data_IF_738638460610
#
_entry.id   IF_738638460610
#
_cell.length_a   1.000
_cell.length_b   1.000
_cell.length_c   1.000
_cell.angle_alpha   90.00
_cell.angle_beta   90.00
_cell.angle_gamma   90.00
#
_symmetry.space_group_name_H-M   'P 1'
#
loop_
_entity.id
_entity.type
_entity.pdbx_description
1 polymer ?
#
# COMPACT_ATOMS: atom_id res chain seq x y z
N UNK A 1 -11.12 9.76 21.23
CA UNK A 1 -9.76 9.49 21.11
C UNK A 1 -9.29 8.65 20.06
N UNK A 2 -9.45 7.50 19.78
CA UNK A 2 -9.80 6.33 18.95
C UNK A 2 -9.70 6.55 17.42
N UNK A 3 -10.87 8.11 17.68
CA UNK A 3 -11.02 7.72 15.77
C UNK A 3 -10.05 9.36 15.23
N UNK A 4 -9.10 10.09 15.91
CA UNK A 4 -8.29 11.18 15.41
C UNK A 4 -6.93 10.49 15.66
N UNK A 5 -6.66 9.22 16.18
CA UNK A 5 -5.77 8.31 15.83
C UNK A 5 -5.34 7.48 14.67
N UNK A 6 -6.44 7.20 14.39
CA UNK A 6 -6.84 6.36 12.73
C UNK A 6 -6.54 7.16 12.12
N UNK A 7 -7.07 8.41 11.94
CA UNK A 7 -6.97 9.54 10.75
C UNK A 7 -5.37 9.39 10.76
N UNK A 8 -5.17 10.27 12.17
CA UNK A 8 -3.47 10.89 11.73
C UNK A 8 -2.64 9.81 11.35
N UNK A 9 -3.24 8.46 11.95
CA UNK A 9 -2.04 6.92 11.10
C UNK A 9 -2.02 7.04 9.76
N UNK A 10 -3.64 7.05 8.82
CA UNK A 10 -3.59 6.71 7.83
C UNK A 10 -2.48 7.80 6.65
N UNK A 11 -2.89 9.32 7.50
CA UNK A 11 -3.03 10.17 6.87
C UNK A 11 -0.75 10.03 6.74
N UNK A 12 -0.54 9.75 8.02
CA UNK A 12 0.69 9.78 7.68
C UNK A 12 1.41 8.44 7.18
N UNK A 13 0.45 7.36 7.28
CA UNK A 13 0.88 6.01 6.41
C UNK A 13 0.92 6.50 5.06
N UNK A 14 0.08 7.27 4.07
CA UNK A 14 0.04 7.98 3.03
C UNK A 14 0.83 9.27 2.64
N UNK A 15 0.87 9.84 3.35
CA UNK A 15 2.16 10.65 3.33
C UNK A 15 3.88 10.34 2.95
N UNK A 16 4.06 9.43 4.22
CA UNK A 16 5.45 8.46 4.41
C UNK A 16 5.79 7.32 2.78
N UNK A 17 4.29 6.85 2.83
CA UNK A 17 4.34 6.16 1.32
C UNK A 17 4.77 7.09 0.12
N UNK A 18 3.82 8.36 0.11
CA UNK A 18 3.93 9.05 -1.44
C UNK A 18 5.15 9.44 -1.58
N UNK A 19 5.76 10.09 0.02
CA UNK A 19 7.22 10.71 -0.10
C UNK A 19 8.20 9.58 -0.12
N UNK A 20 8.14 8.25 -0.32
CA UNK A 20 8.89 7.58 -0.28
C UNK A 20 9.57 7.08 -1.89
N UNK A 21 7.87 6.89 -2.62
CA UNK A 21 7.96 6.68 -4.01
C UNK A 21 8.69 7.98 -4.69
N UNK A 22 8.11 9.03 -4.24
CA UNK A 22 9.39 10.45 -4.89
C UNK A 22 10.35 9.79 -4.45
N UNK A 23 10.91 9.74 -3.72
CA UNK A 23 12.38 10.10 -3.08
C UNK A 23 13.21 8.79 -4.23
N UNK A 24 12.14 7.16 -4.28
CA UNK A 24 12.60 6.44 -5.07
C UNK A 24 12.58 6.63 -6.89
N UNK A 25 11.99 7.41 -7.28
CA UNK A 25 11.75 8.01 -8.33
C UNK A 25 11.43 6.82 -9.46
N UNK A 26 11.62 6.96 -11.02
CA UNK A 26 11.77 6.22 -11.73
C UNK A 26 12.75 4.69 -11.82
N UNK A 27 12.31 3.36 -11.65
CA UNK A 27 13.00 2.27 -11.69
C UNK A 27 13.82 1.81 -13.03
N UNK A 28 15.06 1.65 -13.20
CA UNK A 28 15.65 1.23 -14.49
C UNK A 28 14.93 -0.01 -15.12
N UNK A 29 14.18 0.46 -16.40
CA UNK A 29 13.49 -0.43 -17.03
C UNK A 29 13.69 -2.22 -17.44
N UNK A 30 13.23 -2.90 -17.43
CA UNK A 30 13.32 -4.31 -17.28
C UNK A 30 14.55 -4.55 -18.58
N UNK A 31 14.45 -3.65 -19.51
CA UNK A 31 15.60 -3.86 -20.58
C UNK A 31 16.54 -3.20 -20.56
N UNK A 32 17.38 -2.76 -19.57
CA UNK A 32 18.22 -2.23 -18.96
C UNK A 32 19.27 -3.11 -19.02
N UNK A 33 20.78 -2.84 -19.17
CA UNK A 33 21.80 -3.81 -18.83
C UNK A 33 22.03 -3.75 -17.55
N UNK A 34 22.49 -4.18 -16.83
CA UNK A 34 23.32 -4.68 -15.46
C UNK A 34 24.31 -3.66 -15.13
N UNK A 35 24.88 -3.26 -16.44
CA UNK A 35 25.68 -1.31 -15.99
C UNK A 35 24.97 -0.34 -15.75
N UNK A 36 23.81 -0.28 -16.87
CA UNK A 36 22.58 0.89 -16.75
C UNK A 36 22.40 0.39 -15.18
N UNK A 37 21.51 -0.62 -14.83
CA UNK A 37 21.28 -0.44 -13.53
C UNK A 37 22.40 -0.14 -12.33
N UNK A 38 23.42 -0.79 -12.15
CA UNK A 38 24.47 -0.36 -11.70
C UNK A 38 24.93 0.89 -11.42
N UNK A 39 25.13 1.86 -12.39
CA UNK A 39 24.98 2.97 -13.11
C UNK A 39 23.45 4.20 -12.00
N UNK A 40 22.48 3.33 -12.34
CA UNK A 40 21.42 4.41 -11.52
C UNK A 40 21.70 3.86 -9.98
N UNK A 41 21.57 2.99 -9.39
CA UNK A 41 22.08 2.85 -8.27
C UNK A 41 23.45 3.61 -7.27
N UNK A 42 23.91 4.10 -8.14
CA UNK A 42 24.94 4.55 -7.95
C UNK A 42 24.74 6.57 -7.73
N UNK A 43 23.69 6.54 -8.55
CA UNK A 43 23.28 8.13 -9.13
C UNK A 43 22.09 8.04 -7.56
N UNK A 44 21.29 7.50 -7.95
CA UNK A 44 20.22 7.75 -7.01
C UNK A 44 19.85 6.29 -5.53
N UNK A 45 20.95 6.21 -4.98
CA UNK A 45 21.39 5.25 -3.73
C UNK A 45 20.65 6.22 -2.25
N UNK A 46 20.93 7.74 -2.05
CA UNK A 46 20.26 8.02 -1.22
C UNK A 46 18.77 7.98 -1.13
N UNK A 47 18.16 8.53 -2.74
CA UNK A 47 16.64 8.73 -2.89
C UNK A 47 16.14 6.80 -2.58
N UNK A 48 16.64 5.44 -2.76
CA UNK A 48 16.47 4.37 -2.71
C UNK A 48 16.46 4.06 -1.13
N UNK A 49 17.63 4.94 -0.50
CA UNK A 49 17.72 4.63 1.28
C UNK A 49 16.42 5.28 1.71
N UNK A 50 16.01 6.21 1.50
CA UNK A 50 14.86 7.04 1.83
C UNK A 50 13.36 6.40 1.49
N UNK A 51 13.49 5.81 0.53
CA UNK A 51 12.02 4.89 -0.03
C UNK A 51 12.50 3.67 0.89
N UNK A 52 13.37 3.45 1.11
CA UNK A 52 13.31 2.16 2.19
C UNK A 52 12.67 2.51 3.47
N UNK A 53 13.46 3.14 4.20
CA UNK A 53 13.24 3.93 5.11
C UNK A 53 12.14 4.23 5.28
N UNK A 54 11.02 4.75 4.45
CA UNK A 54 9.52 5.47 4.30
C UNK A 54 8.71 3.61 4.25
N UNK A 55 8.96 2.87 3.94
CA UNK A 55 8.65 1.75 3.48
C UNK A 55 8.72 1.12 4.71
N UNK A 56 9.77 1.25 5.58
CA UNK A 56 9.93 0.60 7.04
C UNK A 56 9.05 0.81 7.86
N UNK A 57 8.69 2.24 7.68
CA UNK A 57 8.22 3.39 8.97
C UNK A 57 6.92 3.36 8.54
N UNK A 58 6.70 2.92 7.06
CA UNK A 58 4.69 2.19 6.53
C UNK A 58 4.63 1.14 7.62
N UNK A 59 5.30 0.09 7.83
CA UNK A 59 4.84 -1.25 8.43
C UNK A 59 4.12 -0.82 9.49
N UNK A 60 4.60 0.20 10.69
CA UNK A 60 3.49 0.05 11.75
C UNK A 60 2.46 1.12 11.79
N UNK A 61 2.54 1.68 10.88
CA UNK A 61 1.20 2.54 10.51
C UNK A 61 0.05 1.83 10.16
N UNK A 62 0.82 0.88 9.00
CA UNK A 62 -0.46 0.25 8.00
C UNK A 62 -0.94 -0.87 9.05
N UNK A 63 -0.23 -1.51 9.85
CA UNK A 63 -0.71 -2.79 10.83
C UNK A 63 -1.80 -1.90 12.18
N UNK A 64 -1.63 -0.26 12.22
CA UNK A 64 -2.64 0.57 13.10
C UNK A 64 -3.98 0.51 12.50
N UNK A 65 -3.77 0.97 11.36
CA UNK A 65 -4.56 1.05 10.44
C UNK A 65 -5.78 -0.18 10.21
N UNK A 66 -5.06 -1.56 9.94
CA UNK A 66 -5.70 -2.17 9.56
C UNK A 66 -6.31 -2.77 10.56
N UNK A 67 -5.38 -2.91 12.12
CA UNK A 67 -6.10 -3.38 13.22
C UNK A 67 -7.14 -2.39 13.38
N UNK A 68 -7.24 -1.24 13.32
CA UNK A 68 -8.70 -0.47 13.47
C UNK A 68 -9.88 -0.87 12.40
N UNK A 69 -9.14 -0.65 11.15
CA UNK A 69 -10.53 -1.19 10.25
C UNK A 69 -11.16 -2.66 9.93
N UNK A 70 -10.32 -3.71 10.20
CA UNK A 70 -11.07 -4.58 10.21
C UNK A 70 -11.78 -5.19 11.52
N UNK A 71 -12.11 -3.92 12.62
CA UNK A 71 -13.25 -4.04 13.78
C UNK A 71 -14.38 -3.72 13.09
N UNK A 72 -14.50 -3.20 11.87
CA UNK A 72 -16.08 -2.76 11.37
C UNK A 72 -16.14 -3.79 10.25
N UNK A 73 -15.40 -4.60 10.48
CA UNK A 73 -16.09 -5.87 9.44
C UNK A 73 -16.28 -6.70 10.13
N UNK A 74 -17.08 -7.89 9.42
CA UNK A 74 -18.06 -9.00 10.24
C UNK A 74 -17.01 -9.99 9.94
N UNK A 75 -16.75 -11.60 10.79
CA UNK A 75 -16.45 -12.55 10.28
C UNK A 75 -17.15 -12.93 8.97
N UNK A 76 -16.38 -13.42 7.75
CA UNK A 76 -14.81 -13.97 7.99
C UNK A 76 -14.19 -12.66 7.42
N UNK A 77 -14.53 -11.40 7.01
CA UNK A 77 -14.57 -10.27 5.80
C UNK A 77 -13.21 -10.00 6.63
N UNK A 78 -13.51 -9.54 8.23
CA UNK A 78 -12.21 -9.02 8.87
C UNK A 78 -11.15 -9.57 8.86
N UNK A 79 -10.70 -11.07 8.72
CA UNK A 79 -10.21 -12.08 8.91
C UNK A 79 -9.50 -11.96 7.44
N UNK A 80 -10.27 -12.11 6.31
CA UNK A 80 -9.72 -11.87 5.12
C UNK A 80 -8.53 -10.73 4.97
N UNK A 81 -9.14 -9.62 5.49
CA UNK A 81 -8.52 -8.14 5.44
C UNK A 81 -7.46 -8.27 6.60
N UNK A 82 -7.27 -8.64 7.63
CA UNK A 82 -6.07 -8.98 8.62
C UNK A 82 -5.13 -9.45 7.82
N UNK A 83 -5.08 -10.80 7.25
CA UNK A 83 -4.37 -11.35 6.46
C UNK A 83 -3.92 -10.95 5.16
N UNK A 84 -4.75 -10.12 4.29
CA UNK A 84 -4.25 -9.20 2.85
C UNK A 84 -3.36 -8.36 3.60
N UNK A 85 -3.61 -6.91 4.90
CA UNK A 85 -2.69 -6.31 5.26
C UNK A 85 -1.43 -7.07 5.98
N UNK A 86 -1.58 -8.23 6.85
CA UNK A 86 -0.12 -9.10 7.16
C UNK A 86 0.69 -9.51 6.07
N UNK A 87 0.23 -9.71 4.43
CA UNK A 87 0.71 -10.12 3.84
C UNK A 87 1.65 -9.02 2.79
N UNK A 88 0.66 -7.77 3.17
CA UNK A 88 1.55 -6.75 2.20
C UNK A 88 2.36 -5.65 3.14
N UNK A 89 2.36 -6.08 5.05
CA UNK A 89 3.26 -5.77 5.37
C UNK A 89 4.86 -6.10 5.18
N UNK A 90 4.53 -7.98 5.13
CA UNK A 90 5.73 -9.06 5.11
C UNK A 90 6.55 -8.30 3.90
N UNK A 91 5.16 -8.16 2.23
CA UNK A 91 5.79 -8.13 1.16
C UNK A 91 6.80 -6.28 1.08
N UNK A 92 6.60 -5.92 1.29
CA UNK A 92 7.49 -4.43 1.86
C UNK A 92 8.50 -4.48 2.31
N UNK A 93 8.34 -5.06 3.60
CA UNK A 93 9.39 -5.48 4.00
C UNK A 93 10.84 -6.08 3.34
N UNK A 94 10.29 -7.31 2.48
CA UNK A 94 11.13 -8.16 1.72
C UNK A 94 11.53 -7.06 0.31
N UNK A 95 10.63 -6.83 -0.25
CA UNK A 95 11.07 -5.80 -1.14
C UNK A 95 12.07 -4.29 -0.84
N UNK A 96 12.11 -4.28 0.33
CA UNK A 96 12.95 -3.46 1.20
C UNK A 96 14.40 -4.04 0.97
N UNK A 97 14.64 -5.10 1.33
CA UNK A 97 15.74 -6.14 1.65
C UNK A 97 16.46 -5.86 0.23
N UNK A 98 15.80 -5.77 -0.68
CA UNK A 98 16.46 -5.97 -2.15
C UNK A 98 16.38 -4.60 -2.54
N UNK A 99 15.83 -3.63 -2.50
CA UNK A 99 16.41 -2.51 -3.04
C UNK A 99 17.17 -1.99 -2.22
N UNK A 100 17.13 -1.47 -0.34
CA UNK A 100 18.12 -1.71 0.27
C UNK A 100 19.71 -2.14 -0.08
N UNK A 101 19.73 -3.73 -0.08
CA UNK A 101 20.84 -4.41 -0.50
C UNK A 101 21.62 -3.70 -1.57
N UNK A 102 20.87 -3.42 -2.93
CA UNK A 102 21.43 -2.99 -4.13
C UNK A 102 22.15 -1.57 -3.79
N UNK A 103 21.01 -0.25 -3.08
CA UNK A 103 21.55 0.67 -2.73
C UNK A 103 22.98 0.77 -1.75
N UNK A 104 23.11 -0.37 -0.99
CA UNK A 104 24.15 -0.50 -0.07
C UNK A 104 25.42 -0.40 -0.68
N UNK A 105 25.53 -1.16 -1.78
CA UNK A 105 26.92 -1.30 -1.85
C UNK A 105 27.11 -1.54 -3.90
N UNK A 106 26.34 -0.15 -4.12
CA UNK A 106 25.77 0.01 -5.59
C UNK A 106 27.45 -0.02 -6.35
N UNK A 107 28.82 0.64 -5.89
CA UNK A 107 29.85 0.56 -6.21
C UNK A 107 30.89 -0.81 -6.39
N UNK A 108 29.94 -1.60 -5.19
CA UNK A 108 30.68 -3.23 -5.77
C UNK A 108 30.05 -4.20 -6.12
N UNK A 109 28.54 -3.93 -6.92
CA UNK A 109 28.11 -4.81 -7.51
C UNK A 109 28.68 -5.24 -8.76
N UNK A 110 28.42 -6.63 -8.76
CA UNK A 110 28.79 -7.27 -10.39
C UNK A 110 26.88 -6.36 -11.41
N UNK A 111 27.39 -6.58 -12.59
CA UNK A 111 26.60 -5.89 -13.00
C UNK A 111 25.15 -7.05 -13.34
N UNK A 112 25.70 -8.35 -13.40
CA UNK A 112 24.28 -9.70 -13.70
C UNK A 112 23.24 -9.54 -12.52
N UNK A 113 24.51 -9.76 -11.45
CA UNK A 113 23.70 -9.98 -9.97
C UNK A 113 23.07 -8.67 -9.63
N UNK A 114 23.45 -7.20 -10.19
CA UNK A 114 22.68 -6.07 -9.73
C UNK A 114 21.02 -6.30 -10.70
N UNK A 115 20.87 -6.77 -12.03
CA UNK A 115 20.01 -7.13 -12.72
C UNK A 115 18.95 -8.03 -12.20
N UNK A 116 19.48 -8.85 -11.98
CA UNK A 116 18.84 -10.33 -10.85
C UNK A 116 18.38 -9.71 -10.19
N UNK A 117 18.85 -9.22 -9.07
CA UNK A 117 18.01 -8.27 -7.94
C UNK A 117 17.13 -7.67 -8.21
N UNK A 118 17.42 -6.45 -9.23
CA UNK A 118 16.69 -5.75 -9.33
C UNK A 118 15.20 -6.06 -9.97
N UNK A 119 15.39 -7.34 -10.78
CA UNK A 119 14.24 -7.72 -11.82
C UNK A 119 13.38 -8.65 -10.41
N UNK A 120 13.85 -9.38 -9.60
CA UNK A 120 13.45 -9.80 -8.02
C UNK A 120 12.32 -8.25 -7.21
N UNK A 121 13.00 -7.68 -7.29
CA UNK A 121 12.26 -6.15 -6.52
C UNK A 121 11.18 -5.39 -7.23
N UNK A 122 11.49 -5.56 -8.64
CA UNK A 122 10.74 -4.96 -9.69
C UNK A 122 9.40 -5.91 -9.21
N UNK A 123 9.36 -7.04 -9.89
CA UNK A 123 8.36 -8.05 -9.40
C UNK A 123 7.41 -7.98 -8.15
N UNK A 124 8.00 -7.37 -7.02
CA UNK A 124 6.99 -7.61 -6.11
C UNK A 124 5.93 -6.57 -6.80
N UNK A 125 5.76 -5.51 -7.54
CA UNK A 125 5.01 -4.38 -7.68
C UNK A 125 3.36 -5.57 -8.12
N UNK A 126 3.85 -6.49 -9.10
CA UNK A 126 2.54 -7.36 -9.78
C UNK A 126 1.89 -8.39 -8.58
N UNK A 127 2.83 -8.96 -7.71
CA UNK A 127 3.04 -9.90 -6.89
C UNK A 127 2.04 -9.07 -5.49
N UNK A 128 2.31 -8.12 -4.96
CA UNK A 128 1.49 -6.72 -4.08
C UNK A 128 0.35 -7.08 -4.59
N UNK A 129 -0.53 -6.94 -5.64
CA UNK A 129 -1.79 -6.77 -5.90
C UNK A 129 -2.27 -8.00 -5.02
N UNK A 130 -1.76 -9.26 -5.09
CA UNK A 130 -2.39 -9.96 -4.55
C UNK A 130 -2.67 -9.53 -2.67
N UNK A 131 -2.12 -9.44 -2.58
CA UNK A 131 -2.51 -8.55 -0.86
C UNK A 131 -3.21 -7.77 -0.83
N UNK A 132 -3.35 -6.95 -1.77
CA UNK A 132 -3.88 -5.53 -1.44
C UNK A 132 -5.27 -5.86 -2.32
N UNK A 133 -5.70 -6.70 -2.96
CA UNK A 133 -6.83 -7.30 -3.59
C UNK A 133 -7.55 -8.29 -2.24
N UNK A 134 -6.77 -8.68 -1.68
CA UNK A 134 -7.15 -9.61 -0.20
C UNK A 134 -7.81 -8.47 0.68
N UNK A 135 -7.14 -6.92 0.89
CA UNK A 135 -7.40 -6.76 1.82
C UNK A 135 -9.09 -5.64 1.23
N UNK A 136 -9.17 -5.16 0.12
CA UNK A 136 -10.24 -4.47 -0.84
C UNK A 136 -10.74 -5.43 -1.06
N UNK A 137 -11.58 -6.59 -1.25
CA UNK A 137 -12.46 -7.04 -1.34
C UNK A 137 -13.64 -7.81 -0.08
N UNK A 138 -12.99 -8.03 0.46
CA UNK A 138 -13.85 -8.21 2.14
C UNK A 138 -14.46 -6.64 2.21
N UNK A 139 -13.80 -5.84 2.06
CA UNK A 139 -14.69 -4.70 2.86
C UNK A 139 -15.18 -4.11 1.33
N UNK A 140 -15.18 -4.08 0.54
CA UNK A 140 -15.61 -3.90 -0.95
C UNK A 140 -17.16 -4.32 -0.87
N UNK A 141 -17.18 -6.01 -0.75
CA UNK A 141 -18.37 -6.74 -0.77
C UNK A 141 -18.95 -6.35 -0.03
N UNK A 142 -18.29 -6.08 1.76
CA UNK A 142 -20.01 -6.04 2.92
C UNK A 142 -20.08 -4.39 2.80
N UNK A 143 -19.52 -3.86 1.89
CA UNK A 143 -20.38 -2.46 1.59
C UNK A 143 -21.15 -2.27 0.48
N UNK A 144 -21.13 -3.18 -0.62
CA UNK A 144 -21.93 -3.13 -1.77
C UNK A 144 -23.32 -3.95 -0.99
N UNK A 145 -23.03 -5.52 -0.20
CA UNK A 145 -23.72 -6.10 -0.23
C UNK A 145 -24.34 -6.25 1.05
N UNK A 146 -24.33 -5.98 2.22
CA UNK A 146 -23.84 -5.41 3.38
C UNK A 146 -25.27 -4.46 3.73
N UNK A 147 -25.63 -4.84 5.05
CA UNK A 147 -26.81 -3.84 5.34
C UNK A 147 -26.71 -2.26 5.71
N UNK A 148 -25.85 -1.74 5.18
CA UNK A 148 -25.98 -0.34 5.00
C UNK A 148 -24.87 0.04 6.38
N UNK A 149 -23.79 -0.64 6.89
CA UNK A 149 -23.26 -0.68 8.14
C UNK A 149 -21.66 0.43 7.45
N UNK A 150 -21.50 -0.28 5.80
CA UNK A 150 -20.40 0.74 5.05
C UNK A 150 -21.25 1.72 4.34
N UNK A 151 -20.61 2.97 3.98
CA UNK A 151 -21.46 3.81 2.77
C UNK A 151 -21.34 2.78 1.40
N UNK A 152 -21.95 3.02 0.75
CA UNK A 152 -21.89 2.25 -0.59
C UNK A 152 -21.16 3.01 -1.81
N UNK A 153 -20.86 4.17 -2.06
CA UNK A 153 -19.38 4.59 -2.30
C UNK A 153 -18.44 4.06 -1.89
N UNK A 154 -17.70 3.68 -0.40
CA UNK A 154 -16.53 3.42 -0.27
C UNK A 154 -16.61 1.74 -1.08
N UNK A 155 -17.24 0.88 -1.19
CA UNK A 155 -17.63 -0.18 -2.12
C UNK A 155 -17.69 -0.02 -3.14
N UNK A 156 -17.84 1.38 -3.83
CA UNK A 156 -17.62 1.40 -5.13
C UNK A 156 -16.10 1.98 -5.63
N UNK A 157 -15.67 2.91 -4.74
CA UNK A 157 -14.67 3.14 -5.24
C UNK A 157 -13.57 1.74 -4.68
N UNK A 158 -13.77 1.10 -3.90
CA UNK A 158 -13.15 -0.18 -3.56
C UNK A 158 -13.19 -0.96 -4.69
N UNK A 159 -14.23 -1.36 -5.30
CA UNK A 159 -14.57 -2.31 -6.56
C UNK A 159 -13.77 -1.76 -7.47
N UNK A 160 -13.62 -0.40 -7.87
CA UNK A 160 -12.92 0.56 -8.87
C UNK A 160 -11.16 0.52 -8.73
N UNK A 161 -10.90 0.17 -7.28
CA UNK A 161 -9.76 0.10 -6.66
C UNK A 161 -9.08 -1.70 -6.98
N UNK A 162 -9.83 -2.36 -6.79
CA UNK A 162 -9.87 -3.97 -7.04
C UNK A 162 -9.94 -4.36 -8.47
N UNK A 163 -10.85 -3.59 -9.20
CA UNK A 163 -10.63 -4.26 -11.03
C UNK A 163 -9.34 -3.63 -11.42
N UNK A 164 -8.91 -2.11 -11.34
CA UNK A 164 -7.30 -1.84 -11.24
C UNK A 164 -6.61 -2.99 -10.92
N UNK A 165 -6.36 -2.92 -9.51
CA UNK A 165 -5.01 -4.09 -9.13
C UNK A 165 -5.32 -5.60 -9.48
N UNK A 166 -6.43 -5.94 -10.07
CA UNK A 166 -6.89 -7.13 -11.09
C UNK A 166 -6.12 -7.18 -12.44
N UNK A 167 -6.40 -5.96 -12.77
CA UNK A 167 -5.87 -5.99 -14.19
C UNK A 167 -4.38 -5.41 -13.84
N UNK A 168 -3.59 -5.11 -12.92
CA UNK A 168 -2.48 -4.75 -13.10
C UNK A 168 -1.74 -6.24 -12.70
N UNK A 169 -2.12 -7.33 -12.54
CA UNK A 169 -1.28 -8.41 -12.57
C UNK A 169 -0.93 -8.69 -13.82
N UNK A 170 -1.46 -8.13 -14.85
CA UNK A 170 -0.91 -8.97 -16.07
C UNK A 170 0.45 -8.09 -16.33
N UNK A 171 1.30 -7.39 -15.73
CA UNK A 171 2.43 -6.56 -15.63
C UNK A 171 3.16 -7.80 -15.12
N UNK A 172 2.86 -8.85 -14.64
CA UNK A 172 4.08 -10.07 -14.72
C UNK A 172 4.47 -10.43 -16.22
N UNK A 173 3.14 -10.47 -16.73
CA UNK A 173 3.64 -10.40 -18.57
C UNK A 173 3.88 -9.13 -19.40
N UNK A 174 4.25 -8.22 -18.75
CA UNK A 174 4.98 -7.33 -19.11
C UNK A 174 6.41 -6.87 -19.42
N UNK A 175 7.11 -6.57 -20.84
CA UNK A 175 8.54 -6.31 -20.61
C UNK A 175 9.30 -4.95 -21.06
N UNK A 176 7.96 -3.45 -21.09
CA UNK A 176 8.59 -2.90 -21.34
C UNK A 176 7.21 -1.56 -20.98
N UNK A 177 7.82 -0.34 -20.69
CA UNK A 177 7.04 0.50 -20.48
C UNK A 177 5.83 0.90 -19.46
N UNK A 178 4.90 1.32 -20.03
CA UNK A 178 3.81 1.39 -18.40
C UNK A 178 3.38 -0.15 -17.92
N UNK A 179 2.85 -0.94 -18.37
CA UNK A 179 3.12 -2.02 -17.85
C UNK A 179 4.42 -3.15 -17.74
N UNK A 180 5.52 -2.45 -17.53
CA UNK A 180 6.18 -3.58 -16.97
C UNK A 180 6.71 -3.50 -15.74
N UNK A 181 7.01 -4.63 -14.70
CA UNK A 181 6.76 -5.21 -13.39
C UNK A 181 7.73 -3.99 -12.93
N UNK A 182 7.06 -3.22 -11.82
CA UNK A 182 7.38 -1.77 -10.75
C UNK A 182 7.43 -0.58 -12.06
N UNK A 183 6.95 -0.62 -13.22
CA UNK A 183 6.63 0.69 -14.18
C UNK A 183 5.29 1.72 -13.15
N UNK A 184 4.60 2.07 -13.87
CA UNK A 184 3.99 3.77 -13.60
C UNK A 184 3.04 2.99 -13.16
N UNK A 185 1.98 1.89 -13.72
CA UNK A 185 0.64 1.25 -13.55
C UNK A 185 1.23 0.54 -11.86
N UNK A 186 2.23 -0.26 -11.55
CA UNK A 186 2.34 -0.54 -10.31
C UNK A 186 2.73 0.64 -9.34
N UNK A 187 3.37 1.28 -9.62
CA UNK A 187 3.99 2.28 -8.34
C UNK A 187 3.03 3.79 -8.54
N UNK A 188 2.37 4.26 -9.67
CA UNK A 188 1.61 5.21 -9.76
C UNK A 188 0.29 4.95 -9.72
N UNK A 189 -0.40 4.05 -10.46
CA UNK A 189 -1.92 3.87 -10.78
C UNK A 189 -2.22 2.59 -9.48
N UNK A 190 -1.38 1.85 -9.36
CA UNK A 190 -1.95 0.78 -8.07
C UNK A 190 -1.82 1.43 -7.07
N UNK A 191 -0.66 1.62 -6.70
CA UNK A 191 -0.10 1.83 -5.49
C UNK A 191 -1.28 3.32 -4.88
N UNK A 192 -1.20 4.37 -5.74
CA UNK A 192 -2.01 5.53 -5.77
C UNK A 192 -3.51 5.18 -5.70
N UNK A 193 -4.15 4.39 -6.12
CA UNK A 193 -5.14 3.88 -6.07
C UNK A 193 -5.69 3.27 -4.71
N UNK A 194 -4.76 2.46 -4.08
CA UNK A 194 -4.84 1.64 -3.14
C UNK A 194 -5.15 3.25 -1.69
N UNK A 195 -3.93 3.58 -1.72
CA UNK A 195 -3.87 4.18 -0.91
C UNK A 195 -4.72 5.25 -0.74
N UNK A 196 -5.44 5.87 -1.71
CA UNK A 196 -6.48 6.58 -2.26
C UNK A 196 -7.72 6.36 -0.96
N UNK A 197 -7.92 4.66 -1.75
CA UNK A 197 -9.34 4.38 -1.20
C UNK A 197 -8.77 3.89 0.42
N UNK A 198 -7.28 3.26 0.87
CA UNK A 198 -7.66 2.73 2.73
C UNK A 198 -7.71 4.28 3.50
N UNK A 199 -7.37 5.65 2.51
CA UNK A 199 -7.11 6.68 3.29
C UNK A 199 -8.67 7.22 3.43
N UNK A 200 -8.94 7.05 2.64
CA UNK A 200 -11.02 7.70 2.34
C UNK A 200 -11.81 6.64 3.42
N UNK A 201 -11.40 5.19 3.70
CA UNK A 201 -11.77 4.08 4.46
C UNK A 201 -11.64 4.26 6.02
N UNK A 202 -10.09 5.12 6.72
CA UNK A 202 -9.87 5.55 7.89
C UNK A 202 -10.55 6.71 8.26
N UNK A 203 -10.54 7.79 6.68
CA UNK A 203 -10.97 9.14 7.19
C UNK A 203 -12.87 8.88 7.64
N UNK A 204 -12.98 8.19 6.40
CA UNK A 204 -15.05 7.74 6.92
C UNK A 204 -15.21 6.94 8.51
N UNK A 205 -14.35 6.02 8.44
CA UNK A 205 -14.34 5.03 10.26
C UNK A 205 -14.11 6.51 11.20
N UNK A 206 -12.95 7.40 11.14
CA UNK A 206 -12.66 8.25 12.23
C UNK A 206 -13.76 9.21 12.29
N UNK A 207 -14.72 9.53 11.06
CA UNK A 207 -15.28 10.58 11.73
C UNK A 207 -17.29 9.76 12.24
N UNK A 208 -17.26 8.43 11.82
CA UNK A 208 -18.63 7.97 12.14
C UNK A 208 -18.14 7.59 13.20
N UNK A 209 -17.26 7.08 13.60
CA UNK A 209 -16.82 6.80 15.13
C UNK A 209 -17.04 8.31 16.14
N UNK A 210 -16.45 8.92 15.88
CA UNK A 210 -16.85 10.51 16.18
C UNK A 210 -18.36 10.88 17.03
N UNK A 211 -18.86 11.03 15.83
CA UNK A 211 -20.45 11.18 16.28
C UNK A 211 -21.11 10.34 16.84
N UNK A 212 -20.69 9.24 17.01
CA UNK A 212 -21.62 8.22 17.82
C UNK A 212 -21.23 8.30 19.42
N UNK A 213 -19.88 8.60 19.60
CA UNK A 213 -19.07 9.35 21.14
C UNK A 213 -19.95 10.55 21.60
N UNK A 214 -20.10 11.56 20.78
CA UNK A 214 -21.10 12.85 20.77
C UNK A 214 -22.28 12.39 21.41
N UNK A 215 -23.24 12.00 20.59
CA UNK A 215 -24.48 11.18 21.02
C UNK A 215 -25.08 10.81 22.33
N UNK A 216 -24.19 9.83 22.49
CA UNK A 216 -23.73 8.98 23.95
C UNK A 216 -23.88 9.90 25.16
N UNK A 217 -22.59 11.26 24.91
CA UNK A 217 -22.27 11.99 25.80
C UNK A 217 -23.41 12.87 26.11
N UNK A 218 -24.54 13.52 25.09
CA UNK A 218 -25.45 14.12 25.27
C UNK A 218 -26.74 13.45 25.31
N UNK A 219 -26.57 11.99 25.29
CA UNK A 219 -27.63 11.75 25.89
C UNK A 219 -27.72 11.43 27.40
N UNK A 220 -26.79 11.28 27.92
CA UNK A 220 -26.25 11.05 28.98
C UNK A 220 -26.36 12.31 30.39
N UNK A 221 -26.24 13.62 29.58
CA UNK A 221 -26.24 14.79 30.18
C UNK A 221 -27.39 15.29 30.29
N UNK A 222 -28.82 14.54 29.73
CA UNK A 222 -30.32 14.57 29.23
C UNK A 222 -30.98 13.70 30.33
N UNK A 223 -29.87 12.83 30.95
CA UNK A 223 -30.55 11.95 32.08
C UNK A 223 -30.23 12.30 33.35
N UNK A 224 -30.06 13.39 33.68
CA UNK A 224 -29.70 13.94 34.71
C UNK A 224 -30.17 15.25 35.15
#
# INVERSE_FOLDING_TARGET
MASRGLIGSAAALTGVSLAGFAALGTLPATGDSGDQVVAWFRAHGNGVRWSVWAGTASAPLLAVVVAFLRRLLPAPHRDVFLIGGTVLIASIAVQSWFLGGLALHADRLDPATARTLLDVAAYFGPVLTGATMTMIAPATLFALLGNGDLPKWLGILGAVAFAEQAVETVTIFGSSGFTEPGGAMNLQLGAGLFLAWLLAFAVWAGLAGSRTEVGRATASERAV
#
